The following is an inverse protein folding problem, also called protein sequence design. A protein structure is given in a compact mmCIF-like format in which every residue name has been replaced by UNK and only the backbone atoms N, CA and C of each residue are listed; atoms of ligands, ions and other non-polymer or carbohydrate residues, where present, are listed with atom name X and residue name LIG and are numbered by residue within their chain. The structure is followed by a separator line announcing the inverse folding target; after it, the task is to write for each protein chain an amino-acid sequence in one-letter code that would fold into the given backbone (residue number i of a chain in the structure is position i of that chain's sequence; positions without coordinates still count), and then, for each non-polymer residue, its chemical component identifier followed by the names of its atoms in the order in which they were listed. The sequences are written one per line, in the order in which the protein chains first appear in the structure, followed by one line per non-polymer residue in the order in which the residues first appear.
data_IF_878817900888
#
_entry.id   IF_878817900888
#
_cell.length_a   1.000
_cell.length_b   1.000
_cell.length_c   1.000
_cell.angle_alpha   90.00
_cell.angle_beta   90.00
_cell.angle_gamma   90.00
#
_symmetry.space_group_name_H-M   'P 1'
#
loop_
_entity.id
_entity.type
_entity.pdbx_description
1 polymer ?
#
# COMPACT_ATOMS: atom_id res chain seq x y z
N UNK A 1 13.69 -57.13 24.21
CA UNK A 1 12.27 -56.19 24.23
C UNK A 1 12.92 -55.52 23.48
N UNK A 2 12.78 -54.39 21.95
CA UNK A 2 13.16 -53.63 20.91
C UNK A 2 13.09 -52.38 21.48
N UNK A 3 13.70 -51.42 21.24
CA UNK A 3 14.61 -49.99 20.41
C UNK A 3 13.31 -49.37 20.70
N UNK A 4 13.59 -48.22 21.29
CA UNK A 4 13.60 -47.06 20.44
C UNK A 4 14.44 -45.61 20.84
N UNK A 5 15.88 -45.32 20.43
CA UNK A 5 16.45 -44.13 20.08
C UNK A 5 15.25 -43.06 19.52
N UNK A 6 14.87 -42.14 20.43
CA UNK A 6 14.34 -40.98 19.47
C UNK A 6 16.02 -39.87 18.69
N UNK A 7 16.28 -40.43 17.67
CA UNK A 7 16.96 -39.31 17.24
C UNK A 7 16.01 -38.42 16.69
N UNK A 8 15.26 -37.04 16.74
CA UNK A 8 14.75 -36.08 15.71
C UNK A 8 15.88 -35.11 15.91
N UNK A 9 16.77 -34.87 15.27
CA UNK A 9 16.84 -34.06 13.84
C UNK A 9 16.93 -32.63 14.60
N UNK A 10 17.78 -31.82 14.14
CA UNK A 10 17.73 -30.21 14.55
C UNK A 10 16.57 -29.97 12.74
N UNK A 11 15.36 -29.27 13.56
CA UNK A 11 15.00 -28.05 12.44
C UNK A 11 15.94 -26.90 12.58
N UNK A 12 17.27 -26.81 12.00
CA UNK A 12 17.50 -25.67 11.66
C UNK A 12 16.47 -24.86 10.83
N UNK A 13 15.44 -24.12 10.65
CA UNK A 13 14.40 -23.04 10.56
C UNK A 13 14.99 -22.11 11.21
N UNK A 14 15.62 -21.56 10.91
CA UNK A 14 16.59 -19.80 11.12
C UNK A 14 16.40 -19.59 9.69
N UNK A 15 14.93 -19.53 9.58
CA UNK A 15 14.49 -18.57 8.16
C UNK A 15 14.48 -17.11 8.81
N UNK A 16 15.74 -16.70 8.50
CA UNK A 16 15.97 -15.27 9.23
C UNK A 16 15.59 -14.34 7.99
N UNK A 17 14.39 -14.72 7.72
CA UNK A 17 13.48 -14.18 6.01
C UNK A 17 12.68 -12.82 7.33
N UNK A 18 12.97 -11.85 8.12
CA UNK A 18 12.30 -10.87 8.64
C UNK A 18 11.15 -10.29 8.01
N UNK A 19 9.94 -10.76 8.19
CA UNK A 19 8.41 -10.67 7.03
C UNK A 19 8.55 -8.94 7.14
N UNK A 20 8.60 -8.96 6.12
CA UNK A 20 7.67 -7.43 5.19
C UNK A 20 6.29 -7.33 5.65
N UNK A 21 6.08 -6.26 6.09
CA UNK A 21 4.56 -6.26 7.00
C UNK A 21 3.83 -4.88 5.82
N UNK A 22 2.54 -5.52 5.42
CA UNK A 22 1.20 -4.27 5.08
C UNK A 22 0.22 -3.95 5.86
N UNK A 23 0.17 -3.21 6.56
CA UNK A 23 -1.00 -3.12 7.97
C UNK A 23 -1.84 -2.00 8.03
N UNK A 24 -3.28 -1.91 8.22
CA UNK A 24 -4.08 -0.81 7.88
C UNK A 24 -3.77 -0.43 9.53
N UNK A 25 -3.41 1.07 9.22
CA UNK A 25 -4.01 2.07 10.80
C UNK A 25 -4.85 2.08 11.16
N UNK A 26 -4.89 1.18 12.56
CA UNK A 26 -6.54 1.01 13.21
C UNK A 26 -7.64 0.39 12.00
N UNK A 27 -7.36 -0.35 11.31
CA UNK A 27 -8.33 -1.02 10.14
C UNK A 27 -7.51 -2.38 9.91
N UNK A 28 -8.28 -3.59 8.95
CA UNK A 28 -7.74 -4.83 8.47
C UNK A 28 -7.53 -4.38 7.08
N UNK A 29 -6.83 -4.46 6.40
CA UNK A 29 -6.84 -3.81 5.56
C UNK A 29 -7.23 -4.99 4.25
N UNK A 30 -7.25 -6.03 4.37
CA UNK A 30 -7.88 -7.11 3.55
C UNK A 30 -9.20 -7.13 3.63
N UNK A 31 -9.78 -6.23 4.47
CA UNK A 31 -11.39 -5.60 4.22
C UNK A 31 -11.37 -4.67 3.55
N UNK A 32 -13.02 -4.50 3.04
CA UNK A 32 -13.49 -3.36 2.41
C UNK A 32 -13.30 -2.09 3.82
N UNK A 33 -12.37 -0.88 3.38
CA UNK A 33 -12.29 0.43 4.41
C UNK A 33 -13.60 1.34 3.78
N UNK A 34 -14.63 1.30 4.62
CA UNK A 34 -16.22 2.44 4.21
C UNK A 34 -15.77 3.65 4.61
N UNK A 35 -15.69 4.02 3.79
CA UNK A 35 -15.50 5.75 3.89
C UNK A 35 -17.24 6.25 4.76
N UNK A 36 -17.42 6.80 5.70
CA UNK A 36 -19.04 6.84 5.99
C UNK A 36 -18.95 8.12 6.67
N UNK A 37 -18.00 9.34 6.82
CA UNK A 37 -18.40 10.61 7.13
C UNK A 37 -18.84 10.92 6.19
N UNK A 38 -19.54 12.29 6.30
CA UNK A 38 -19.99 13.28 5.03
C UNK A 38 -19.17 13.79 4.31
N UNK A 39 -17.90 14.27 4.89
CA UNK A 39 -16.99 15.14 4.24
C UNK A 39 -16.10 14.43 3.22
N UNK A 40 -16.01 12.88 3.41
CA UNK A 40 -15.25 11.71 2.51
C UNK A 40 -13.72 12.32 2.90
N UNK A 41 -13.91 12.61 3.99
CA UNK A 41 -11.96 13.23 4.87
C UNK A 41 -11.39 12.06 6.04
N UNK A 42 -11.95 10.42 5.45
CA UNK A 42 -11.66 9.43 6.27
C UNK A 42 -10.45 9.23 6.26
N UNK A 43 -9.11 9.11 7.57
CA UNK A 43 -8.23 8.65 7.61
C UNK A 43 -7.75 7.42 7.33
N UNK A 44 -7.24 7.09 6.15
CA UNK A 44 -6.67 6.18 5.59
C UNK A 44 -4.94 5.81 5.17
N UNK A 45 -4.51 5.20 6.24
CA UNK A 45 -3.02 5.45 6.34
C UNK A 45 -2.55 3.08 6.23
N UNK A 46 -1.64 3.16 5.06
CA UNK A 46 -1.74 1.70 5.69
C UNK A 46 0.07 1.83 6.24
N UNK A 47 0.54 1.19 7.04
CA UNK A 47 1.93 1.15 7.61
C UNK A 47 2.53 -0.08 7.11
N UNK A 48 3.69 -0.03 6.43
CA UNK A 48 4.97 -0.66 5.44
C UNK A 48 5.71 -0.90 6.94
N UNK A 49 6.43 -2.31 7.25
CA UNK A 49 7.65 -2.25 7.72
C UNK A 49 8.73 -3.82 7.08
N UNK A 50 10.08 -3.78 6.76
CA UNK A 50 10.61 -4.41 6.68
C UNK A 50 12.00 -4.33 7.14
N UNK A 51 12.57 -5.34 7.85
CA UNK A 51 14.20 -5.23 8.71
C UNK A 51 15.24 -4.77 7.33
N UNK A 52 15.20 -5.45 6.41
CA UNK A 52 16.31 -5.52 5.30
C UNK A 52 15.97 -3.96 4.42
N UNK A 53 14.97 -3.18 4.76
CA UNK A 53 15.08 -2.19 3.99
C UNK A 53 14.50 -1.87 2.94
N UNK A 54 13.41 -0.89 2.42
CA UNK A 54 12.50 -1.21 1.45
C UNK A 54 13.75 -0.19 0.04
N UNK A 55 13.29 -2.23 -1.09
CA UNK A 55 13.92 -1.62 -2.30
C UNK A 55 12.84 -0.86 -3.28
N UNK A 56 11.35 -1.22 -3.41
CA UNK A 56 10.51 -0.94 -4.45
C UNK A 56 9.22 -0.93 -3.29
N UNK A 57 8.35 0.15 -3.47
CA UNK A 57 6.81 0.43 -2.74
C UNK A 57 6.35 0.67 -4.18
N UNK A 58 6.04 -0.67 -5.01
CA UNK A 58 4.83 -0.36 -5.92
C UNK A 58 3.36 -0.24 -5.45
N UNK A 59 2.53 0.96 -6.24
CA UNK A 59 0.95 1.34 -5.70
C UNK A 59 0.54 1.04 -7.20
N UNK A 60 -0.33 0.09 -7.45
CA UNK A 60 -1.48 0.22 -8.53
C UNK A 60 -2.69 0.57 -8.18
N UNK A 61 -3.26 1.36 -9.34
CA UNK A 61 -4.72 2.13 -9.14
C UNK A 61 -5.78 0.96 -9.69
N UNK A 62 -6.40 0.58 -9.45
CA UNK A 62 -7.66 -0.20 -9.69
C UNK A 62 -9.53 0.33 -9.51
N UNK A 63 -10.00 1.44 -10.14
CA UNK A 63 -11.05 2.00 -10.28
C UNK A 63 -11.67 2.39 -11.03
N UNK A 64 -13.21 2.21 -11.30
CA UNK A 64 -14.26 2.13 -11.80
C UNK A 64 -14.30 3.89 -12.97
N UNK A 65 -13.48 4.73 -11.76
CA UNK A 65 -13.95 5.88 -12.15
C UNK A 65 -12.22 6.81 -12.47
N UNK A 66 -11.32 6.33 -11.60
CA UNK A 66 -10.02 6.23 -12.23
C UNK A 66 -9.27 5.46 -13.44
N UNK A 67 -9.58 6.03 -13.96
CA UNK A 67 -9.33 5.41 -15.54
C UNK A 67 -7.94 6.07 -15.88
N UNK A 68 -7.17 5.40 -17.05
CA UNK A 68 -6.02 6.03 -17.33
C UNK A 68 -6.32 7.16 -18.04
N UNK A 69 -6.77 7.54 -18.48
CA UNK A 69 -7.26 9.04 -19.12
C UNK A 69 -7.69 10.36 -18.17
N UNK A 70 -8.51 10.01 -16.89
CA UNK A 70 -8.16 10.58 -15.68
C UNK A 70 -7.20 11.02 -14.63
N UNK A 71 -6.00 9.67 -14.86
CA UNK A 71 -4.79 9.55 -14.26
C UNK A 71 -4.04 10.77 -15.17
N UNK A 72 -3.73 10.32 -15.98
CA UNK A 72 -2.69 10.97 -17.06
C UNK A 72 -2.87 12.25 -17.01
N UNK A 73 -4.47 12.63 -16.81
CA UNK A 73 -4.50 14.56 -16.82
C UNK A 73 -4.03 15.11 -15.88
N UNK A 74 -3.64 14.25 -14.95
CA UNK A 74 -2.74 14.58 -13.49
C UNK A 74 -1.60 14.23 -13.40
N UNK A 75 -0.79 13.57 -14.59
CA UNK A 75 0.18 13.21 -14.96
C UNK A 75 0.62 12.25 -14.06
N UNK A 76 -0.27 11.70 -13.27
CA UNK A 76 -0.42 10.16 -12.57
C UNK A 76 -0.54 9.23 -13.40
N UNK A 77 0.46 7.34 -13.76
CA UNK A 77 0.21 6.87 -14.05
C UNK A 77 -0.82 5.50 -13.13
N UNK A 78 -1.40 4.99 -13.87
CA UNK A 78 -1.81 4.01 -12.87
C UNK A 78 -1.16 3.01 -12.02
N UNK A 79 0.19 3.07 -12.59
CA UNK A 79 1.34 2.11 -11.63
C UNK A 79 2.66 3.01 -11.21
N UNK A 80 3.01 2.78 -10.24
CA UNK A 80 4.01 3.95 -9.61
C UNK A 80 4.91 3.35 -8.60
N UNK A 81 6.26 3.61 -8.49
CA UNK A 81 7.32 3.19 -7.31
C UNK A 81 7.09 4.55 -6.41
N UNK A 82 6.82 4.45 -5.49
CA UNK A 82 7.18 5.10 -4.07
C UNK A 82 8.52 5.40 -3.78
N UNK A 83 8.87 4.47 -3.43
CA UNK A 83 10.49 4.17 -3.24
C UNK A 83 11.50 4.50 -4.13
N UNK A 84 10.98 4.56 -5.70
CA UNK A 84 11.97 5.22 -6.44
C UNK A 84 10.89 5.51 -7.95
N UNK A 85 10.08 6.88 -7.72
CA UNK A 85 9.43 7.84 -8.23
C UNK A 85 9.86 7.71 -10.40
N UNK A 86 9.84 7.42 -11.15
CA UNK A 86 10.33 7.49 -12.64
C UNK A 86 10.81 9.00 -12.98
N UNK A 87 10.19 10.04 -12.27
CA UNK A 87 10.81 10.99 -12.54
C UNK A 87 10.89 12.43 -11.71
N UNK A 88 11.50 13.40 -10.97
CA UNK A 88 10.84 14.88 -10.40
C UNK A 88 9.46 14.61 -10.58
N UNK A 89 8.88 14.92 -11.44
CA UNK A 89 7.81 15.21 -11.89
C UNK A 89 6.78 14.47 -11.15
N UNK A 90 6.76 12.68 -11.45
CA UNK A 90 5.50 12.75 -10.72
C UNK A 90 5.94 12.19 -9.48
N UNK A 91 7.57 12.81 -8.92
CA UNK A 91 7.05 12.59 -7.53
C UNK A 91 6.59 13.98 -6.69
N UNK A 92 6.72 14.95 -7.72
CA UNK A 92 6.18 16.58 -7.13
C UNK A 92 4.40 16.37 -7.26
N UNK A 93 4.06 15.32 -8.27
CA UNK A 93 2.33 15.08 -8.40
C UNK A 93 1.87 14.17 -7.47
N UNK A 94 3.03 13.27 -7.03
CA UNK A 94 2.42 12.41 -5.92
C UNK A 94 2.78 13.24 -4.27
N UNK A 95 3.40 14.16 -4.57
CA UNK A 95 3.22 14.90 -3.13
C UNK A 95 2.03 16.10 -3.18
N UNK A 96 1.52 16.47 -4.29
CA UNK A 96 0.65 17.13 -4.56
C UNK A 96 -0.68 16.53 -4.30
N UNK A 97 -0.51 15.01 -4.33
CA UNK A 97 -1.78 14.59 -3.97
C UNK A 97 -1.99 14.04 -2.47
N UNK A 98 -0.62 14.23 -1.84
CA UNK A 98 -0.09 13.83 -0.81
C UNK A 98 -0.24 11.84 -0.52
N UNK A 99 0.43 11.32 -1.55
CA UNK A 99 0.77 10.26 -1.15
C UNK A 99 2.10 9.82 -1.32
N UNK A 100 2.90 10.89 -1.30
CA UNK A 100 4.41 10.78 -0.98
C UNK A 100 4.95 12.13 0.21
N UNK A 101 5.69 11.74 1.22
CA UNK A 101 6.08 12.85 1.82
C UNK A 101 6.99 13.10 1.38
N UNK A 102 6.98 15.06 1.08
CA UNK A 102 8.40 15.92 0.31
C UNK A 102 9.42 15.08 1.42
N UNK A 103 9.96 15.19 2.53
CA UNK A 103 11.18 14.97 2.98
C UNK A 103 11.25 13.62 3.17
N UNK A 104 10.55 12.94 2.89
CA UNK A 104 10.83 11.18 3.27
C UNK A 104 11.66 10.35 2.51
N UNK A 105 12.65 9.74 2.52
CA UNK A 105 13.01 8.61 2.14
C UNK A 105 12.15 7.34 1.90
N UNK A 106 11.81 6.82 1.26
CA UNK A 106 11.68 5.65 1.35
C UNK A 106 12.63 4.30 0.56
N UNK A 107 13.36 4.48 -0.15
CA UNK A 107 14.07 3.57 -0.17
C UNK A 107 15.53 3.37 0.73
N UNK A 108 15.69 1.90 1.46
CA UNK A 108 16.30 1.65 1.95
C UNK A 108 15.82 2.06 2.83
N UNK A 109 14.68 2.66 3.75
CA UNK A 109 14.19 3.19 4.71
C UNK A 109 13.82 1.72 5.27
N UNK A 110 13.63 0.92 6.68
CA UNK A 110 13.14 0.27 7.25
C UNK A 110 11.53 0.10 7.48
N UNK A 111 10.66 1.23 7.75
CA UNK A 111 9.50 1.60 7.95
C UNK A 111 8.97 2.59 6.98
N UNK A 112 7.69 2.69 6.51
CA UNK A 112 7.04 4.06 5.58
C UNK A 112 5.39 3.86 5.88
N UNK A 113 4.87 4.57 5.69
CA UNK A 113 3.43 4.94 5.73
C UNK A 113 2.69 5.44 3.66
N UNK A 114 2.47 4.74 3.52
CA UNK A 114 1.13 4.59 2.17
C UNK A 114 -0.11 5.91 2.97
N UNK A 115 -0.19 6.70 2.59
CA UNK A 115 -1.51 7.26 3.09
C UNK A 115 -2.17 7.89 2.24
N UNK A 116 -3.23 7.79 2.10
CA UNK A 116 -4.12 8.32 0.82
C UNK A 116 -5.43 8.84 1.49
N UNK A 117 -5.17 9.14 2.53
CA UNK A 117 -6.33 10.30 3.20
C UNK A 117 -7.06 11.16 2.56
N UNK A 118 -5.92 12.50 2.07
CA UNK A 118 -5.90 13.37 1.02
C UNK A 118 -6.43 13.65 -0.05
N UNK A 119 -6.34 12.13 -0.48
CA UNK A 119 -6.97 11.13 -1.86
C UNK A 119 -8.66 10.89 -1.79
N UNK A 120 -8.71 11.00 -0.64
CA UNK A 120 -10.11 10.48 -0.39
C UNK A 120 -11.44 11.23 -0.54
N UNK A 121 -11.68 12.90 -0.39
CA UNK A 121 -12.31 13.87 -1.16
C UNK A 121 -12.47 13.72 -2.30
N UNK A 122 -11.21 13.40 -3.40
CA UNK A 122 -11.38 13.57 -4.66
C UNK A 122 -11.98 12.05 -5.63
N UNK A 123 -12.23 11.55 -4.44
CA UNK A 123 -12.48 9.86 -4.78
C UNK A 123 -13.76 10.13 -4.54
N UNK A 124 -14.39 10.19 -3.78
CA UNK A 124 -15.51 10.94 -2.96
C UNK A 124 -16.68 12.09 -3.86
N UNK A 125 -15.62 13.10 -4.49
CA UNK A 125 -16.29 13.68 -5.42
C UNK A 125 -16.32 13.12 -7.26
N UNK A 126 -16.22 11.47 -7.30
CA UNK A 126 -17.35 11.15 -8.37
C UNK A 126 -18.11 10.79 -8.71
N UNK A 127 -18.85 10.80 -7.49
CA UNK A 127 -19.95 10.07 -7.42
C UNK A 127 -19.87 8.66 -7.10
N UNK A 128 -19.09 8.14 -7.44
CA UNK A 128 -19.02 6.30 -7.42
C UNK A 128 -18.58 6.17 -6.40
N UNK A 129 -19.56 4.83 -5.56
CA UNK A 129 -19.03 4.56 -4.77
C UNK A 129 -17.65 3.73 -4.42
N UNK A 130 -17.24 3.29 -5.77
CA UNK A 130 -16.33 1.86 -5.88
C UNK A 130 -16.75 1.01 -6.33
N UNK A 131 -15.99 -0.23 -5.90
CA UNK A 131 -14.50 -0.31 -4.87
C UNK A 131 -13.13 0.77 -5.85
N UNK A 132 -13.06 0.86 -4.96
CA UNK A 132 -11.61 1.47 -5.27
C UNK A 132 -10.38 1.13 -4.42
N UNK A 133 -9.24 0.26 -5.69
CA UNK A 133 -8.41 -0.46 -5.24
C UNK A 133 -6.74 0.33 -5.12
N UNK A 134 -6.43 0.07 -4.12
CA UNK A 134 -4.94 0.80 -4.27
C UNK A 134 -4.16 -0.62 -3.77
N UNK A 135 -3.32 -1.39 -4.99
CA UNK A 135 -2.83 -2.74 -4.80
C UNK A 135 -1.28 -2.15 -4.14
N UNK A 136 -0.66 -2.72 -3.13
CA UNK A 136 0.39 -2.69 -2.92
C UNK A 136 1.29 -3.42 -2.91
N UNK A 137 2.36 -3.07 -3.53
CA UNK A 137 3.72 -4.46 -3.59
C UNK A 137 5.02 -4.07 -2.88
N UNK A 138 5.49 -4.55 -2.32
CA UNK A 138 7.01 -4.17 -1.28
C UNK A 138 7.65 -5.07 -1.66
N UNK A 139 8.86 -4.55 -2.48
CA UNK A 139 10.38 -5.72 -2.51
C UNK A 139 11.40 -4.95 -1.10
N UNK A 140 11.58 -5.87 -0.25
CA UNK A 140 12.66 -5.77 0.45
C UNK A 140 14.03 -5.50 -0.39
N UNK A 141 15.06 -4.90 0.11
CA UNK A 141 16.33 -5.19 -0.48
C UNK A 141 16.79 -6.66 -0.41
N UNK A 142 16.70 -7.64 0.57
CA UNK A 142 16.84 -8.93 0.82
C UNK A 142 16.49 -10.07 -0.70
N UNK A 143 15.33 -9.63 -1.33
CA UNK A 143 14.66 -9.73 -2.43
C UNK A 143 12.95 -10.40 -2.16
N UNK A 144 12.46 -10.77 -0.80
CA UNK A 144 11.24 -10.31 -0.05
C UNK A 144 10.56 -9.73 -0.90
N UNK A 145 9.06 -10.17 -1.14
CA UNK A 145 7.91 -9.67 -1.58
C UNK A 145 6.81 -9.95 -0.97
N UNK A 146 6.00 -8.97 -0.81
CA UNK A 146 4.65 -9.27 0.02
C UNK A 146 3.47 -7.82 -0.61
N UNK A 147 2.58 -8.39 -1.38
CA UNK A 147 1.57 -7.51 -1.56
C UNK A 147 0.44 -7.74 -1.03
N UNK A 148 -0.15 -6.84 -0.92
CA UNK A 148 -1.61 -6.11 0.06
C UNK A 148 -2.58 -5.12 -1.06
N UNK A 149 -4.09 -5.30 -0.89
CA UNK A 149 -4.80 -4.70 -1.87
C UNK A 149 -5.70 -3.34 -0.64
N UNK A 150 -5.64 -2.50 -0.24
CA UNK A 150 -6.16 -1.52 -0.05
C UNK A 150 -7.46 -1.34 -0.46
N UNK A 151 -8.74 -1.65 -0.56
CA UNK A 151 -10.09 -1.44 -0.75
C UNK A 151 -10.38 -0.84 0.18
N UNK A 152 -11.10 0.64 -1.04
CA UNK A 152 -11.68 1.54 -0.30
C UNK A 152 -13.40 1.65 -1.28
N UNK A 153 -14.33 2.11 -0.07
CA UNK A 153 -15.21 1.77 -0.86
C UNK A 153 -16.58 3.51 0.25
N UNK A 154 -17.41 4.22 -0.44
CA UNK A 154 -17.98 5.18 -0.34
C UNK A 154 -19.74 4.88 -0.14
N UNK A 155 -19.85 3.93 0.43
CA UNK A 155 -21.58 3.62 0.64
C UNK A 155 -22.45 4.56 0.92
N UNK A 156 -22.20 5.73 1.53
CA UNK A 156 -23.07 6.68 1.10
C UNK A 156 -23.09 7.58 -0.02
N UNK A 157 -22.35 7.22 -1.32
CA UNK A 157 -22.80 7.52 -2.50
C UNK A 157 -24.17 6.91 -3.43
N UNK A 158 -24.63 5.76 -2.88
CA UNK A 158 -25.40 4.54 -2.98
C UNK A 158 -26.32 5.34 -3.20
N UNK A 159 -26.91 5.97 -4.24
CA UNK A 159 -28.15 6.54 -4.88
C UNK A 159 -29.10 5.42 -4.58
#
# INVERSE_FOLDING_TARGET
MAFLTLNFVACSDDDDNDPVTIEGRGFNIDQTFNVTNKDNTAEVIVNIATEKGIENLIVKIESPVLTEDVLNAVNLPKEFDLANPASEELAQTLIGFGLLSKDKKIKGSTETTFDVSQFMPLLGGFENPGPHKFILTVKDSAGNNLSKTLTVYFPNLKK
#
